data_IF_319815789314
#
_entry.id   IF_319815789314
#
_cell.length_a   1.000
_cell.length_b   1.000
_cell.length_c   1.000
_cell.angle_alpha   90.00
_cell.angle_beta   90.00
_cell.angle_gamma   90.00
#
_symmetry.space_group_name_H-M   'P 1'
#
loop_
_entity.id
_entity.type
_entity.pdbx_description
1 polymer ?
#
# COMPACT_ATOMS: atom_id res chain seq x y z
N UNK A 1 1.21 22.35 -8.87
CA UNK A 1 1.78 21.39 -9.27
C UNK A 1 1.16 20.00 -8.84
N UNK A 2 -0.10 19.69 -9.50
CA UNK A 2 -0.56 17.91 -8.77
C UNK A 2 0.38 17.45 -9.95
N UNK A 3 0.99 17.11 -9.63
CA UNK A 3 2.19 15.72 -10.13
C UNK A 3 1.33 14.53 -10.05
N UNK A 4 1.36 13.90 -11.54
CA UNK A 4 0.32 12.60 -11.54
C UNK A 4 0.58 11.45 -10.80
N UNK A 5 -0.27 11.39 -10.23
CA UNK A 5 -0.20 9.72 -9.35
C UNK A 5 0.17 8.63 -9.88
N UNK A 6 0.28 7.44 -9.42
CA UNK A 6 0.30 6.28 -9.44
C UNK A 6 -0.26 5.32 -9.12
N UNK A 7 -0.88 4.22 -10.12
CA UNK A 7 -2.36 3.75 -9.43
C UNK A 7 -1.85 2.37 -9.44
N UNK A 8 -2.30 1.00 -8.83
CA UNK A 8 -1.94 -0.07 -9.26
C UNK A 8 -3.06 -1.03 -8.44
N UNK A 9 -3.65 -1.88 -9.37
CA UNK A 9 -4.69 -2.43 -8.46
C UNK A 9 -4.07 -3.60 -7.60
N UNK A 10 -4.71 -3.58 -6.99
CA UNK A 10 -4.55 -4.77 -5.99
C UNK A 10 -5.47 -6.02 -5.23
N UNK A 11 -5.75 -7.00 -5.35
CA UNK A 11 -6.15 -8.15 -4.63
C UNK A 11 -5.65 -9.28 -4.45
N UNK A 12 -5.61 -10.02 -3.29
CA UNK A 12 -5.29 -10.95 -2.63
C UNK A 12 -5.45 -12.29 -2.77
N UNK A 13 -5.46 -13.16 -3.33
CA UNK A 13 -5.93 -13.80 -3.23
C UNK A 13 -6.80 -15.07 -2.23
N UNK A 14 -7.96 -15.39 -2.35
CA UNK A 14 -8.32 -16.32 -0.97
C UNK A 14 -7.40 -17.32 -0.30
N UNK A 15 -6.69 -17.74 -1.27
CA UNK A 15 -5.86 -19.41 -0.64
C UNK A 15 -4.08 -18.52 -0.55
N UNK A 16 -4.11 -17.46 -0.41
CA UNK A 16 -3.10 -16.81 0.23
C UNK A 16 -2.90 -17.13 1.20
N UNK A 17 -0.95 -17.88 1.60
CA UNK A 17 -0.97 -18.53 2.91
C UNK A 17 -1.07 -17.41 3.65
N UNK A 18 -0.63 -16.13 3.99
CA UNK A 18 -0.77 -15.53 5.01
C UNK A 18 -2.26 -15.24 5.93
N UNK A 19 -3.30 -16.04 5.19
CA UNK A 19 -4.75 -15.91 5.66
C UNK A 19 -4.81 -16.78 6.14
N UNK A 20 -4.43 -18.12 6.59
CA UNK A 20 -4.79 -19.21 7.16
C UNK A 20 -4.67 -18.82 8.72
N UNK A 21 -3.30 -17.76 8.97
CA UNK A 21 -3.65 -17.62 10.47
C UNK A 21 -4.32 -16.18 10.94
N UNK A 22 -5.12 -15.57 9.71
CA UNK A 22 -5.10 -14.45 9.61
C UNK A 22 -6.44 -14.00 9.28
N UNK A 23 -7.63 -14.07 10.16
CA UNK A 23 -7.18 -15.14 11.53
C UNK A 23 -8.60 -16.34 11.12
N UNK A 24 -8.39 -17.24 11.74
CA UNK A 24 -9.05 -18.70 11.49
C UNK A 24 -10.31 -18.07 11.90
N UNK A 25 -11.42 -18.81 10.42
CA UNK A 25 -12.89 -18.53 10.18
C UNK A 25 -13.25 -16.62 10.04
N UNK A 26 -12.29 -16.05 9.87
CA UNK A 26 -12.51 -14.60 9.72
C UNK A 26 -11.27 -14.05 9.10
N UNK A 27 -10.97 -14.80 7.90
CA UNK A 27 -9.62 -14.09 7.32
C UNK A 27 -9.98 -12.31 6.68
N UNK A 28 -8.68 -11.55 6.98
CA UNK A 28 -8.59 -10.64 6.56
C UNK A 28 -7.09 -10.45 6.33
N UNK A 29 -6.53 -9.74 5.26
CA UNK A 29 -5.62 -9.17 4.88
C UNK A 29 -4.81 -8.25 5.56
N UNK A 30 -3.43 -9.29 5.72
CA UNK A 30 -2.51 -8.71 6.98
C UNK A 30 -2.07 -6.85 6.42
N UNK A 31 -1.82 -5.88 7.85
CA UNK A 31 -1.49 -4.97 7.14
C UNK A 31 -0.34 -4.60 6.48
N UNK A 32 0.66 -5.74 6.68
CA UNK A 32 2.04 -5.80 6.54
C UNK A 32 1.65 -6.10 4.81
N UNK A 33 1.09 -7.02 4.08
CA UNK A 33 0.51 -7.29 2.80
C UNK A 33 0.24 -5.96 1.91
N UNK A 34 -0.73 -5.18 2.57
CA UNK A 34 -1.13 -3.84 1.80
C UNK A 34 0.51 -3.08 2.05
N UNK A 35 1.71 -2.85 2.75
CA UNK A 35 2.03 -2.10 2.82
C UNK A 35 3.26 -2.78 2.34
N UNK A 36 3.57 -3.52 1.36
CA UNK A 36 4.07 -4.86 0.49
C UNK A 36 3.76 -4.08 -1.07
N UNK A 37 2.63 -4.11 -0.65
CA UNK A 37 1.75 -3.42 -2.56
C UNK A 37 2.08 -2.34 -2.34
N UNK A 38 2.31 -1.29 -1.47
CA UNK A 38 2.80 -0.18 -1.91
C UNK A 38 4.18 -0.28 -2.12
N UNK A 39 5.13 -0.93 -1.31
CA UNK A 39 6.70 -0.93 -2.10
C UNK A 39 6.56 -1.58 -3.45
N UNK A 40 5.74 -2.57 -3.40
CA UNK A 40 5.97 -2.69 -5.01
C UNK A 40 5.38 -1.75 -6.27
N UNK A 41 4.47 -1.05 -5.34
CA UNK A 41 3.75 0.09 -6.90
C UNK A 41 5.07 1.21 -6.90
N UNK A 42 6.00 1.78 -5.58
CA UNK A 42 6.39 2.35 -5.48
C UNK A 42 8.02 2.21 -6.52
N UNK A 43 7.98 0.67 -6.82
CA UNK A 43 8.95 0.13 -7.53
C UNK A 43 8.94 0.15 -8.87
N UNK A 44 7.21 0.18 -8.88
CA UNK A 44 6.88 0.09 -10.48
C UNK A 44 6.76 1.60 -11.00
N UNK A 45 6.48 2.24 -9.94
CA UNK A 45 6.17 3.77 -10.57
C UNK A 45 8.11 4.48 -10.78
N UNK A 46 8.61 4.76 -9.63
CA UNK A 46 9.81 4.81 -9.65
C UNK A 46 11.15 4.21 -9.71
N UNK A 47 11.16 3.09 -9.77
CA UNK A 47 12.31 2.20 -9.48
C UNK A 47 12.86 1.90 -8.33
N UNK A 48 11.83 2.73 -7.40
CA UNK A 48 12.62 2.72 -5.39
C UNK A 48 12.10 1.68 -5.02
N UNK A 49 13.28 1.29 -3.75
CA UNK A 49 12.80 0.57 -2.80
C UNK A 49 11.97 1.01 -1.71
N UNK A 50 10.96 0.82 -0.64
CA UNK A 50 10.26 1.33 0.21
C UNK A 50 11.55 1.35 1.57
N UNK A 51 12.23 2.51 1.96
CA UNK A 51 12.97 2.15 3.08
C UNK A 51 12.31 2.35 4.32
N UNK A 52 11.55 3.42 4.55
CA UNK A 52 10.99 3.72 5.86
C UNK A 52 9.44 3.76 5.57
N UNK A 53 8.25 3.45 6.51
CA UNK A 53 7.09 3.44 6.99
C UNK A 53 7.08 4.85 8.01
N UNK A 54 6.66 5.87 7.53
CA UNK A 54 7.01 7.18 8.70
C UNK A 54 5.30 7.36 9.17
N UNK A 55 4.34 6.98 8.49
CA UNK A 55 3.14 6.66 9.14
C UNK A 55 2.53 5.76 8.17
N UNK A 56 1.55 4.89 8.99
CA UNK A 56 0.43 4.37 8.78
C UNK A 56 -0.77 4.05 9.62
N UNK A 57 -1.86 4.67 8.88
CA UNK A 57 -3.17 4.41 9.38
C UNK A 57 -4.08 3.69 8.93
N UNK A 58 -4.28 2.48 9.09
CA UNK A 58 -5.50 1.56 8.72
C UNK A 58 -6.51 1.93 9.54
N UNK A 59 -7.95 2.20 8.55
CA UNK A 59 -8.84 2.26 8.24
C UNK A 59 -9.98 1.39 8.81
N UNK A 60 -9.32 0.31 7.79
CA UNK A 60 -10.36 -1.03 7.43
C UNK A 60 -9.74 -1.78 7.02
N UNK A 61 -10.58 -3.19 7.41
CA UNK A 61 -9.77 -4.07 6.70
C UNK A 61 -9.98 -4.41 4.81
N UNK A 62 -9.28 -5.12 4.61
CA UNK A 62 -9.60 -5.72 2.91
C UNK A 62 -9.74 -7.08 3.34
N UNK A 63 -10.75 -7.49 2.72
CA UNK A 63 -10.94 -9.39 2.72
C UNK A 63 -10.04 -9.62 1.87
N UNK A 64 -10.28 -10.97 1.88
CA UNK A 64 -9.33 -12.10 0.67
C UNK A 64 -10.58 -11.73 -0.65
N UNK A 65 -9.84 -11.61 -1.87
CA UNK A 65 -10.52 -11.53 -2.97
C UNK A 65 -11.09 -10.42 -3.57
N UNK A 66 -11.39 -9.39 -2.22
CA UNK A 66 -11.24 -8.14 -2.70
C UNK A 66 -10.61 -7.40 -3.60
N UNK A 67 -11.25 -6.61 -4.37
CA UNK A 67 -10.54 -5.34 -5.60
C UNK A 67 -10.35 -4.09 -4.94
N UNK A 68 -8.90 -3.79 -4.33
CA UNK A 68 -8.31 -2.10 -4.13
C UNK A 68 -7.67 -1.78 -5.15
N UNK A 69 -7.27 -0.47 -4.68
CA UNK A 69 -6.58 0.53 -5.51
C UNK A 69 -5.57 0.89 -4.60
N UNK A 70 -3.78 0.86 -4.68
CA UNK A 70 -2.93 1.89 -4.41
C UNK A 70 -2.80 2.91 -5.41
N UNK A 71 -2.59 3.94 -4.37
CA UNK A 71 -2.16 5.35 -5.13
C UNK A 71 -1.31 5.79 -4.35
N UNK A 72 0.30 6.38 -5.23
CA UNK A 72 0.85 7.00 -4.28
C UNK A 72 0.74 8.36 -5.46
N UNK A 73 1.76 9.33 -4.60
CA UNK A 73 1.58 10.70 -4.91
C UNK A 73 3.00 11.14 -4.05
N UNK A 74 3.99 11.90 -5.14
CA UNK A 74 4.92 12.72 -4.35
C UNK A 74 4.78 14.01 -3.08
N UNK A 75 5.37 13.83 -1.90
CA UNK A 75 4.91 14.49 -1.05
C UNK A 75 6.14 15.01 -0.72
N UNK A 76 7.43 15.42 -1.72
CA UNK A 76 8.67 16.25 -1.81
C UNK A 76 10.24 15.31 -1.27
N UNK A 77 10.75 16.29 -1.64
CA UNK A 77 12.67 15.16 -1.11
C UNK A 77 13.65 15.92 -0.51
N UNK A 78 13.48 14.67 0.78
CA UNK A 78 14.62 15.26 1.89
C UNK A 78 15.65 14.22 1.33
N UNK A 79 16.75 14.59 0.53
CA UNK A 79 17.98 14.18 0.24
C UNK A 79 18.45 13.24 1.15
N UNK A 80 19.15 12.02 0.76
CA UNK A 80 18.46 11.27 -0.69
C UNK A 80 17.96 10.34 -0.46
N UNK A 81 17.13 10.80 0.10
CA UNK A 81 15.55 9.69 0.05
C UNK A 81 14.30 10.66 -0.35
N UNK A 82 13.32 9.73 -1.59
CA UNK A 82 12.19 10.51 -1.47
C UNK A 82 10.71 10.26 -0.82
N UNK A 83 9.80 11.07 -0.72
CA UNK A 83 8.65 10.82 0.28
C UNK A 83 7.37 10.91 -0.79
N UNK A 84 6.89 10.08 -0.16
CA UNK A 84 5.34 9.24 -0.86
C UNK A 84 4.38 9.03 0.22
N UNK A 85 3.11 10.00 -0.80
CA UNK A 85 2.10 9.48 0.31
C UNK A 85 1.42 8.29 -0.47
N UNK A 86 0.75 7.35 0.49
CA UNK A 86 0.25 6.18 -0.13
C UNK A 86 -1.29 6.28 0.51
N UNK A 87 -2.48 5.99 -0.46
CA UNK A 87 -3.85 5.83 -0.24
C UNK A 87 -4.23 4.17 -0.91
N UNK A 88 -5.62 3.02 0.31
CA UNK A 88 -5.34 2.42 -0.91
C UNK A 88 -7.09 2.13 -0.42
N UNK A 89 -7.95 1.98 -1.49
CA UNK A 89 -9.34 1.91 -1.58
C UNK A 89 -9.45 1.17 -2.22
N UNK A 90 -10.65 0.76 -1.26
CA UNK A 90 -12.06 -0.12 -1.97
C UNK A 90 -13.08 0.19 -2.08
N UNK A 91 -13.71 0.34 -3.48
CA UNK A 91 -15.10 0.86 -3.68
C UNK A 91 -15.44 2.53 -2.97
N UNK A 92 -14.06 3.10 -3.07
CA UNK A 92 -13.94 4.88 -2.94
C UNK A 92 -13.85 4.83 -1.42
N UNK A 93 -13.83 3.65 -0.55
CA UNK A 93 -13.28 3.86 0.76
C UNK A 93 -11.76 3.68 1.29
N UNK A 94 -11.32 4.26 1.65
CA UNK A 94 -10.21 4.39 2.32
C UNK A 94 -9.96 2.65 3.22
N UNK A 95 -9.25 2.04 2.84
CA UNK A 95 -8.67 1.37 3.94
C UNK A 95 -7.18 1.40 4.70
N UNK A 96 -6.17 1.78 4.33
CA UNK A 96 -5.26 2.50 4.61
C UNK A 96 -4.84 2.99 3.82
N UNK A 97 -3.59 4.44 5.11
CA UNK A 97 -3.05 5.65 4.26
C UNK A 97 -1.81 5.76 5.20
N UNK A 98 -0.66 6.62 4.26
CA UNK A 98 0.20 7.05 5.07
C UNK A 98 1.35 7.89 4.28
N UNK A 99 2.78 7.45 4.70
CA UNK A 99 3.38 8.57 4.17
C UNK A 99 4.93 7.36 4.14
N UNK A 100 5.45 7.22 3.40
CA UNK A 100 6.81 6.39 3.24
C UNK A 100 7.77 6.95 2.28
N UNK A 101 8.77 6.69 2.76
CA UNK A 101 10.22 7.08 1.72
C UNK A 101 10.80 5.85 1.12
N UNK A 102 11.25 6.62 -0.28
CA UNK A 102 11.91 5.87 -1.37
C UNK A 102 13.46 5.61 -1.01
N UNK A 103 14.39 4.91 -1.71
CA UNK A 103 15.60 5.06 -1.76
C UNK A 103 15.93 4.29 -2.90
N UNK A 104 16.97 4.29 -4.05
CA UNK A 104 17.09 3.49 -4.82
C UNK A 104 17.72 2.33 -4.25
#
# INVERSE_FOLDING_TARGET
>A
MNGAGFEQALCVDAGHPALAGHFPGHPLVPGVILLEQVAQALRAWRGLRLARVLEAKFSAPLLPAQAAIVRLTEAGTDSPTVRFRFEIRHDGRVLARGLVEGTA
#
